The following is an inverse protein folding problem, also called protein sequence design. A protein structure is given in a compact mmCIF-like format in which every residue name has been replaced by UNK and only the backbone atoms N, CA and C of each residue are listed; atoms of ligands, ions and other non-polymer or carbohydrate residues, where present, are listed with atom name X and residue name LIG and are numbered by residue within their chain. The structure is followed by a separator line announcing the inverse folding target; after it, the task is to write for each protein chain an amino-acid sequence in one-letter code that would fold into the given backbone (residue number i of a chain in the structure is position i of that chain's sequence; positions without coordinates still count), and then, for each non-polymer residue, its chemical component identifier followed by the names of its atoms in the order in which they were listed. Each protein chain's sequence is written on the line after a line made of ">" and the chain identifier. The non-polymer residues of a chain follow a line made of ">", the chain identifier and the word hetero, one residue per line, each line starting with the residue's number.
data_IF_301789132556
#
_entry.id   IF_301789132556
#
_cell.length_a   1.000
_cell.length_b   1.000
_cell.length_c   1.000
_cell.angle_alpha   90.00
_cell.angle_beta   90.00
_cell.angle_gamma   90.00
#
_symmetry.space_group_name_H-M   'P 1'
#
loop_
_entity.id
_entity.type
_entity.pdbx_description
1 polymer ?
#
# COMPACT_ATOMS: atom_id res chain seq x y z
N UNK A 1 32.90 20.69 0.06
CA UNK A 1 31.49 19.91 0.28
C UNK A 1 29.89 21.05 0.54
N UNK A 2 30.06 21.05 1.64
CA UNK A 2 28.59 21.86 1.66
C UNK A 2 28.83 23.53 1.66
N UNK A 3 29.59 24.48 1.96
CA UNK A 3 30.09 25.66 1.08
C UNK A 3 30.68 25.50 -0.14
N UNK A 4 31.05 24.80 -0.88
CA UNK A 4 31.08 24.78 -2.44
C UNK A 4 29.73 24.64 -2.81
N UNK A 5 28.88 23.73 -2.46
CA UNK A 5 27.33 23.19 -2.81
C UNK A 5 26.47 24.78 -2.57
N UNK A 6 26.52 25.58 -2.09
CA UNK A 6 26.40 26.72 -1.65
C UNK A 6 26.46 27.78 -2.85
N UNK A 7 27.85 28.22 -2.97
CA UNK A 7 28.24 29.30 -3.65
C UNK A 7 27.75 28.42 -5.34
N UNK A 8 27.93 27.20 -5.90
CA UNK A 8 27.67 26.42 -6.98
C UNK A 8 25.42 27.08 -6.88
N UNK A 9 25.07 26.67 -6.13
CA UNK A 9 23.42 26.90 -5.98
C UNK A 9 23.57 28.43 -6.21
N UNK A 10 24.32 29.56 -5.51
CA UNK A 10 24.33 31.19 -6.08
C UNK A 10 25.00 31.46 -7.37
N UNK A 11 25.53 30.64 -7.95
CA UNK A 11 25.74 30.79 -9.06
C UNK A 11 25.01 30.38 -10.39
N UNK A 12 24.52 29.31 -9.80
CA UNK A 12 22.97 28.74 -10.78
C UNK A 12 21.56 29.84 -10.48
N UNK A 13 21.43 30.55 -9.25
CA UNK A 13 20.41 30.87 -8.93
C UNK A 13 20.10 32.62 -9.61
N UNK A 14 21.60 32.74 -9.50
CA UNK A 14 22.14 34.33 -9.96
C UNK A 14 22.09 34.25 -11.50
N UNK A 15 22.10 33.48 -11.98
CA UNK A 15 22.15 33.18 -13.67
C UNK A 15 20.48 33.38 -14.01
N UNK A 16 19.92 34.67 -14.41
CA UNK A 16 18.67 34.97 -14.74
C UNK A 16 18.11 33.67 -15.98
N UNK A 17 19.22 33.41 -17.07
CA UNK A 17 18.64 32.63 -18.30
C UNK A 17 18.34 31.50 -17.42
N UNK A 18 19.35 30.77 -16.19
CA UNK A 18 19.01 29.25 -15.93
C UNK A 18 18.18 29.61 -14.57
N UNK A 19 17.93 30.52 -13.89
CA UNK A 19 16.63 30.80 -13.29
C UNK A 19 15.51 30.64 -13.57
N UNK A 20 15.43 31.18 -14.90
CA UNK A 20 13.96 31.54 -15.78
C UNK A 20 13.80 30.21 -16.49
N UNK A 21 14.86 29.12 -16.89
CA UNK A 21 14.78 27.96 -17.47
C UNK A 21 13.98 26.71 -16.16
N UNK A 22 14.65 27.01 -14.98
CA UNK A 22 14.58 26.07 -13.98
C UNK A 22 12.44 26.30 -12.94
N UNK A 23 12.43 27.85 -13.54
CA UNK A 23 11.08 28.51 -12.46
C UNK A 23 10.07 28.02 -14.07
N UNK A 24 10.45 27.73 -14.97
CA UNK A 24 9.67 27.25 -16.46
C UNK A 24 9.23 25.76 -16.40
N UNK A 25 10.32 25.11 -16.09
CA UNK A 25 10.12 23.53 -16.01
C UNK A 25 9.40 23.38 -14.66
N UNK A 26 9.70 23.76 -13.56
CA UNK A 26 8.79 23.60 -12.10
C UNK A 26 7.41 24.37 -12.74
N UNK A 27 7.20 25.37 -13.50
CA UNK A 27 5.65 25.46 -13.84
C UNK A 27 5.12 24.10 -14.45
N UNK A 28 5.77 23.50 -15.21
CA UNK A 28 5.61 22.53 -16.32
C UNK A 28 5.46 21.48 -15.28
N UNK A 29 6.19 21.08 -14.27
CA UNK A 29 6.24 20.17 -13.21
C UNK A 29 5.22 20.01 -12.87
N UNK A 30 4.75 21.49 -12.03
CA UNK A 30 3.82 21.72 -11.33
C UNK A 30 2.05 21.53 -12.14
N UNK A 31 2.25 21.70 -13.17
CA UNK A 31 1.17 21.24 -14.19
C UNK A 31 0.47 20.04 -14.63
N UNK A 32 1.74 19.05 -14.55
CA UNK A 32 1.94 17.99 -15.31
C UNK A 32 2.70 16.39 -14.48
N UNK A 33 2.91 16.74 -13.12
CA UNK A 33 2.95 15.98 -11.98
C UNK A 33 2.22 14.76 -11.75
N UNK A 34 0.83 14.72 -12.15
CA UNK A 34 -0.11 14.49 -12.51
C UNK A 34 -1.55 14.36 -13.31
N UNK A 35 -1.62 13.48 -14.00
CA UNK A 35 -2.17 13.24 -15.02
C UNK A 35 -2.66 11.53 -15.19
N UNK A 36 -4.35 12.44 -15.97
CA UNK A 36 -5.23 10.78 -16.05
C UNK A 36 -5.09 10.73 -17.25
N UNK A 37 -5.02 9.28 -18.05
CA UNK A 37 -4.88 8.91 -19.22
C UNK A 37 -6.42 7.70 -19.63
N UNK A 38 -6.54 7.59 -20.46
CA UNK A 38 -7.77 6.20 -20.58
C UNK A 38 -6.91 5.25 -20.94
N UNK A 39 -5.74 5.30 -21.78
CA UNK A 39 -4.63 4.34 -21.77
C UNK A 39 -2.93 4.69 -22.16
N UNK A 40 -1.70 3.45 -21.93
CA UNK A 40 -0.62 4.57 -22.24
C UNK A 40 -0.46 4.61 -23.28
N UNK A 41 -1.07 4.45 -24.93
CA UNK A 41 -0.69 4.79 -25.80
C UNK A 41 -1.21 6.09 -26.00
N UNK A 42 -2.14 7.04 -25.23
CA UNK A 42 -2.45 8.19 -25.10
C UNK A 42 -1.39 9.00 -24.41
N UNK A 43 -0.87 8.05 -23.62
CA UNK A 43 0.52 8.68 -22.56
C UNK A 43 1.58 9.43 -23.34
N UNK A 44 1.42 7.95 -24.32
CA UNK A 44 3.14 8.09 -25.63
C UNK A 44 3.13 9.10 -26.20
N UNK A 45 1.96 10.10 -26.70
CA UNK A 45 1.74 11.04 -27.45
C UNK A 45 1.61 12.20 -26.99
N UNK A 46 1.43 12.17 -25.10
CA UNK A 46 1.75 13.38 -24.48
C UNK A 46 3.00 14.21 -24.59
N UNK A 47 2.90 15.02 -24.60
CA UNK A 47 4.32 16.41 -24.98
C UNK A 47 5.06 16.40 -24.01
N UNK A 48 4.36 16.57 -22.56
CA UNK A 48 4.61 16.19 -21.38
C UNK A 48 5.21 15.37 -20.12
N UNK A 49 4.84 14.04 -21.27
CA UNK A 49 5.27 12.56 -20.44
C UNK A 49 6.00 13.00 -19.10
N UNK A 50 7.79 13.03 -19.88
CA UNK A 50 8.61 12.76 -18.59
C UNK A 50 8.38 13.88 -17.48
N UNK A 51 7.53 14.47 -17.72
CA UNK A 51 7.25 15.61 -16.07
C UNK A 51 5.96 14.67 -15.01
N UNK A 52 5.30 13.83 -15.98
CA UNK A 52 4.50 12.65 -15.06
C UNK A 52 5.34 12.19 -13.83
N UNK A 53 4.89 11.69 -12.63
CA UNK A 53 5.23 10.73 -11.51
C UNK A 53 4.16 10.52 -10.91
N UNK A 54 3.05 10.85 -11.37
CA UNK A 54 1.86 10.72 -10.99
C UNK A 54 0.73 9.80 -12.29
N UNK A 55 0.63 8.69 -12.75
CA UNK A 55 0.10 8.28 -13.48
C UNK A 55 -1.44 7.47 -12.98
N UNK A 56 -2.62 7.72 -13.75
CA UNK A 56 -4.20 7.54 -13.43
C UNK A 56 -4.35 7.11 -14.75
N UNK A 57 -4.85 6.01 -15.20
CA UNK A 57 -5.35 5.33 -15.87
C UNK A 57 -6.65 5.32 -15.75
N UNK A 58 -7.60 5.86 -16.47
CA UNK A 58 -9.16 6.09 -16.07
C UNK A 58 -9.92 5.49 -17.30
N UNK A 59 -11.56 4.53 -16.95
CA UNK A 59 -12.31 3.82 -17.74
C UNK A 59 -12.29 4.38 -18.93
N UNK A 60 -12.24 3.56 -20.33
CA UNK A 60 -12.76 3.80 -21.34
C UNK A 60 -14.36 3.60 -21.54
N UNK A 61 -15.07 4.22 -22.19
CA UNK A 61 -16.50 4.34 -22.45
C UNK A 61 -16.71 3.03 -23.81
N UNK A 62 -15.45 2.56 -24.40
CA UNK A 62 -15.08 2.19 -25.61
C UNK A 62 -14.68 0.60 -25.01
N UNK A 63 -14.98 -0.30 -25.42
CA UNK A 63 -14.69 -1.63 -25.35
C UNK A 63 -12.86 -1.93 -25.78
N UNK A 64 -12.27 -1.64 -25.05
CA UNK A 64 -10.95 -1.12 -25.40
C UNK A 64 -10.01 -2.54 -25.30
N UNK A 65 -10.04 -3.42 -25.82
CA UNK A 65 -9.50 -4.46 -25.69
C UNK A 65 -7.76 -4.81 -27.14
N UNK A 66 -8.04 -4.11 -27.22
CA UNK A 66 -6.50 -3.42 -28.42
C UNK A 66 -5.59 -3.66 -27.55
N UNK A 67 -4.57 -4.32 -27.90
CA UNK A 67 -3.75 -4.68 -26.65
C UNK A 67 -2.57 -3.88 -26.77
N UNK A 68 -2.37 -2.63 -28.20
CA UNK A 68 -1.37 -1.57 -27.73
C UNK A 68 -1.93 -0.63 -26.77
N UNK A 69 -3.02 -0.49 -26.23
CA UNK A 69 -3.35 0.24 -25.38
C UNK A 69 -2.58 0.09 -23.63
N UNK A 70 -2.34 -0.86 -23.37
CA UNK A 70 -1.27 -1.22 -22.60
C UNK A 70 0.00 -1.60 -22.87
N UNK A 71 0.61 -1.23 -23.55
CA UNK A 71 2.31 -1.31 -23.83
C UNK A 71 2.74 -0.57 -22.74
N UNK A 72 3.32 -1.06 -21.99
CA UNK A 72 3.72 -0.79 -21.04
C UNK A 72 5.34 0.21 -21.58
N UNK A 73 5.76 -0.40 -22.34
CA UNK A 73 7.30 0.31 -23.12
C UNK A 73 7.40 1.67 -22.99
N UNK A 74 6.16 2.55 -22.81
CA UNK A 74 6.13 3.80 -23.05
C UNK A 74 5.58 4.29 -21.56
N UNK A 75 5.57 3.75 -20.68
CA UNK A 75 5.99 4.44 -19.23
C UNK A 75 7.49 4.94 -18.91
N UNK A 76 7.15 6.22 -19.07
CA UNK A 76 8.56 7.15 -18.78
C UNK A 76 9.17 6.76 -17.42
N UNK A 77 10.43 6.89 -17.06
CA UNK A 77 10.98 6.50 -15.85
C UNK A 77 10.88 7.56 -15.04
N UNK A 78 10.45 8.56 -15.26
CA UNK A 78 9.71 9.63 -14.07
C UNK A 78 8.44 8.84 -13.17
N UNK A 79 7.59 8.31 -13.73
CA UNK A 79 6.68 7.54 -13.30
C UNK A 79 6.67 7.03 -11.77
N UNK A 80 6.86 7.49 -10.77
CA UNK A 80 6.92 6.37 -9.73
C UNK A 80 5.58 5.85 -8.97
N UNK A 81 4.31 6.32 -9.28
CA UNK A 81 2.63 6.01 -9.01
C UNK A 81 2.03 5.34 -10.62
N UNK A 82 1.57 4.76 -10.18
CA UNK A 82 0.90 3.58 -11.42
C UNK A 82 -0.53 3.54 -10.51
N UNK A 83 -1.76 4.44 -11.05
CA UNK A 83 -3.26 3.59 -10.72
C UNK A 83 -3.57 3.00 -11.72
N UNK A 84 -4.02 1.76 -11.53
CA UNK A 84 -5.18 1.26 -13.01
C UNK A 84 -6.73 2.26 -12.67
N UNK A 85 -7.50 1.73 -13.73
CA UNK A 85 -8.80 2.12 -13.68
C UNK A 85 -9.60 0.56 -13.34
N UNK A 86 -11.01 1.26 -12.89
CA UNK A 86 -11.11 -0.38 -11.92
C UNK A 86 -11.54 -1.18 -13.05
N UNK A 87 -12.15 -1.03 -14.14
CA UNK A 87 -12.18 -2.01 -15.17
C UNK A 87 -10.99 -2.86 -15.71
N UNK A 88 -9.91 -2.24 -15.18
CA UNK A 88 -8.35 -3.09 -15.69
C UNK A 88 -7.91 -4.48 -15.59
N UNK A 89 -8.35 -5.50 -16.23
CA UNK A 89 -8.38 -6.73 -15.75
C UNK A 89 -7.52 -8.04 -16.90
N UNK A 90 -6.67 -7.05 -17.40
CA UNK A 90 -6.27 -7.87 -18.01
C UNK A 90 -4.52 -8.25 -17.61
N UNK A 91 -3.94 -9.66 -18.21
CA UNK A 91 -3.07 -10.53 -17.58
C UNK A 91 -1.90 -9.87 -17.66
N UNK A 92 -0.84 -9.53 -16.66
CA UNK A 92 0.17 -8.64 -16.32
C UNK A 92 1.39 -9.92 -16.39
N UNK A 93 2.59 -9.71 -17.17
CA UNK A 93 3.58 -10.25 -17.25
C UNK A 93 4.93 -9.83 -17.12
N UNK A 94 6.04 -10.74 -16.76
CA UNK A 94 8.00 -10.02 -16.73
C UNK A 94 7.81 -8.38 -16.83
N UNK A 95 7.56 -8.84 -18.29
CA UNK A 95 8.49 -7.31 -19.00
C UNK A 95 7.43 -6.23 -18.70
N UNK A 96 6.30 -6.17 -18.25
CA UNK A 96 5.38 -4.66 -18.51
C UNK A 96 5.33 -3.92 -17.12
N UNK A 97 5.54 -4.78 -15.99
CA UNK A 97 6.35 -3.93 -15.17
C UNK A 97 7.16 -4.16 -14.20
N UNK A 98 8.26 -5.22 -14.08
CA UNK A 98 8.86 -5.74 -13.40
C UNK A 98 10.58 -4.65 -13.79
N UNK A 99 10.34 -4.35 -14.92
CA UNK A 99 11.48 -3.39 -15.59
C UNK A 99 11.35 -2.02 -15.44
N UNK A 100 10.48 -1.56 -14.79
CA UNK A 100 10.31 -0.33 -14.28
C UNK A 100 10.42 -0.05 -12.84
N UNK A 101 12.26 -0.13 -12.87
CA UNK A 101 12.69 0.49 -11.30
C UNK A 101 12.48 1.71 -10.62
N UNK A 102 11.33 2.64 -11.24
CA UNK A 102 11.04 4.12 -10.85
C UNK A 102 9.90 3.72 -10.33
N UNK A 103 8.73 2.85 -10.29
CA UNK A 103 7.49 2.71 -9.58
C UNK A 103 7.90 2.14 -8.28
N UNK A 104 7.03 3.07 -6.87
CA UNK A 104 7.28 2.87 -5.75
C UNK A 104 5.74 2.72 -5.76
N UNK A 105 4.25 3.28 -6.37
CA UNK A 105 3.09 2.68 -5.87
C UNK A 105 2.86 2.27 -6.79
N UNK A 106 2.01 1.20 -6.95
CA UNK A 106 1.06 0.54 -7.86
C UNK A 106 -0.13 0.57 -6.34
N UNK A 107 -1.54 0.81 -7.39
CA UNK A 107 -3.05 0.72 -7.11
C UNK A 107 -3.75 0.22 -8.17
N UNK A 108 -3.84 -1.01 -7.93
CA UNK A 108 -4.86 -1.88 -8.95
C UNK A 108 -6.38 -1.62 -9.09
N UNK A 109 -6.81 -1.39 -9.98
CA UNK A 109 -8.74 -0.77 -9.55
C UNK A 109 -9.67 -1.87 -8.93
N UNK A 110 -11.09 -1.51 -9.05
CA UNK A 110 -11.60 -2.79 -7.86
C UNK A 110 -11.44 -4.05 -8.84
N UNK A 111 -12.09 -4.08 -10.05
CA UNK A 111 -11.78 -5.62 -10.55
C UNK A 111 -10.85 -6.38 -10.97
N UNK A 112 -9.43 -5.66 -10.84
CA UNK A 112 -8.54 -6.77 -11.03
C UNK A 112 -8.13 -8.12 -10.61
N UNK A 113 -8.08 -9.38 -11.33
CA UNK A 113 -8.38 -10.88 -10.77
C UNK A 113 -7.62 -11.17 -11.24
N UNK A 114 -6.42 -11.26 -11.70
CA UNK A 114 -5.63 -11.73 -12.37
C UNK A 114 -3.85 -12.31 -11.69
N UNK A 115 -3.50 -12.84 -11.57
CA UNK A 115 -2.30 -13.79 -11.09
C UNK A 115 -1.48 -13.08 -11.02
N UNK A 116 -0.75 -12.67 -10.12
CA UNK A 116 0.57 -11.75 -9.80
C UNK A 116 1.69 -12.96 -9.43
N UNK A 117 2.49 -13.76 -10.32
CA UNK A 117 3.45 -14.58 -10.17
C UNK A 117 4.59 -13.70 -9.84
N UNK A 118 5.51 -14.93 -10.10
CA UNK A 118 7.04 -14.08 -9.18
C UNK A 118 7.88 -13.38 -10.43
N UNK A 119 8.01 -12.20 -9.94
CA UNK A 119 9.03 -11.19 -10.62
C UNK A 119 8.09 -10.48 -11.84
N UNK A 120 7.01 -10.71 -11.17
CA UNK A 120 5.69 -9.45 -12.27
C UNK A 120 5.87 -7.82 -11.45
N UNK A 121 5.76 -7.46 -10.06
CA UNK A 121 5.92 -6.74 -9.18
C UNK A 121 7.35 -5.85 -9.50
N UNK A 122 7.30 -5.12 -9.93
CA UNK A 122 9.08 -4.11 -9.52
C UNK A 122 9.71 -4.42 -8.24
N UNK A 123 11.01 -4.21 -8.39
CA UNK A 123 11.54 -4.71 -7.16
C UNK A 123 11.74 -3.40 -6.47
N UNK A 124 11.40 -2.13 -7.08
CA UNK A 124 11.89 -1.01 -6.48
C UNK A 124 9.91 -0.46 -5.04
N UNK A 125 9.38 -1.39 -5.50
CA UNK A 125 8.23 -1.19 -5.09
C UNK A 125 7.80 -0.94 -3.65
N UNK A 126 7.52 -0.09 -2.87
CA UNK A 126 7.36 0.40 -1.87
C UNK A 126 6.04 0.18 -0.77
N UNK A 127 5.12 0.41 -1.66
CA UNK A 127 4.06 0.32 -1.35
C UNK A 127 2.87 -0.37 -2.27
N UNK A 128 2.31 -1.46 -2.25
CA UNK A 128 1.43 -2.35 -2.53
C UNK A 128 0.04 -2.25 -1.66
N UNK A 129 -1.28 -2.54 -3.24
CA UNK A 129 -2.63 -2.21 -2.19
C UNK A 129 -3.37 -3.01 -3.47
N UNK A 130 -3.81 -4.00 -2.34
CA UNK A 130 -5.00 -5.20 -3.24
C UNK A 130 -5.90 -4.58 -3.59
N UNK A 131 -6.63 -4.98 -4.46
CA UNK A 131 -8.38 -4.26 -4.38
C UNK A 131 -9.16 -5.31 -3.96
N UNK A 132 -10.97 -4.62 -3.95
CA UNK A 132 -11.66 -5.16 -2.88
C UNK A 132 -11.69 -7.34 -3.86
N UNK A 133 -11.47 -7.12 -5.05
CA UNK A 133 -12.14 -8.06 -5.90
C UNK A 133 -11.17 -8.54 -6.19
N UNK A 134 -9.63 -8.92 -6.19
CA UNK A 134 -8.95 -9.72 -6.07
C UNK A 134 -8.64 -11.03 -5.43
N UNK A 135 -8.35 -12.23 -6.19
CA UNK A 135 -9.23 -13.93 -5.98
C UNK A 135 -8.83 -14.52 -6.04
N UNK A 136 -6.84 -14.42 -6.11
CA UNK A 136 -6.28 -15.10 -6.95
C UNK A 136 -4.41 -15.48 -5.55
N UNK A 137 -4.70 -16.54 -5.37
CA UNK A 137 -3.40 -17.31 -5.08
C UNK A 137 -2.02 -16.74 -4.80
N UNK A 138 -1.64 -15.91 -3.64
CA UNK A 138 -0.09 -15.03 -3.62
C UNK A 138 1.00 -16.23 -2.99
N UNK A 139 1.90 -16.51 -3.44
CA UNK A 139 2.84 -17.62 -2.96
C UNK A 139 3.85 -16.61 -2.28
N UNK A 140 4.75 -17.30 -1.07
CA UNK A 140 6.11 -16.64 -0.90
C UNK A 140 7.18 -15.99 -2.14
N UNK A 141 7.73 -14.54 -1.71
CA UNK A 141 8.29 -14.11 -2.72
C UNK A 141 7.53 -13.17 -4.28
N UNK A 142 6.36 -13.58 -4.05
CA UNK A 142 5.63 -12.59 -4.87
C UNK A 142 5.33 -11.26 -4.98
N UNK A 143 5.11 -11.19 -3.50
CA UNK A 143 5.43 -9.46 -3.45
C UNK A 143 6.92 -9.08 -2.65
N UNK A 144 7.75 -8.30 -3.65
CA UNK A 144 9.25 -7.94 -3.47
C UNK A 144 9.45 -7.19 -2.06
N UNK A 145 10.65 -7.80 -1.62
CA UNK A 145 11.04 -7.40 -0.60
C UNK A 145 11.60 -6.30 -0.25
N UNK A 146 11.18 -4.90 -1.22
CA UNK A 146 11.28 -3.19 -0.94
C UNK A 146 9.84 -3.21 -0.59
N UNK A 147 8.56 -4.11 -0.56
CA UNK A 147 7.69 -3.39 0.06
C UNK A 147 7.67 -3.78 1.44
N UNK A 148 7.39 -1.51 1.90
CA UNK A 148 7.60 -1.44 3.32
C UNK A 148 5.48 -1.05 3.83
N UNK A 149 5.01 -1.14 2.88
CA UNK A 149 3.55 -0.48 3.35
C UNK A 149 2.53 -1.67 2.50
N UNK A 150 2.11 -2.72 2.91
CA UNK A 150 0.89 -3.50 2.35
C UNK A 150 -0.51 -3.75 2.82
N UNK A 151 -1.51 -3.59 1.93
CA UNK A 151 -2.65 -3.44 1.97
C UNK A 151 -3.06 -4.37 1.51
N UNK A 152 -3.41 -5.86 2.49
CA UNK A 152 -3.51 -7.16 2.21
C UNK A 152 -4.73 -7.16 2.24
N UNK A 153 -5.75 -7.90 0.88
CA UNK A 153 -7.16 -8.26 0.88
C UNK A 153 -7.26 -9.95 0.93
N UNK A 154 -8.32 -10.38 1.63
CA UNK A 154 -8.43 -12.07 2.24
C UNK A 154 -8.63 -12.36 0.29
N UNK A 155 -8.39 -13.40 0.25
CA UNK A 155 -8.54 -14.28 -1.33
C UNK A 155 -9.37 -15.23 -0.91
N UNK A 156 -10.91 -15.68 -1.28
CA UNK A 156 -11.34 -16.72 -1.29
C UNK A 156 -10.39 -18.39 -2.11
N UNK A 157 -9.63 -18.06 -2.59
CA UNK A 157 -8.81 -19.14 -3.32
C UNK A 157 -7.24 -19.55 -2.39
N UNK A 158 -6.87 -18.31 -1.75
CA UNK A 158 -6.25 -18.73 -0.68
C UNK A 158 -6.71 -19.54 0.56
N UNK A 159 -5.99 -20.97 0.13
CA UNK A 159 -6.95 -21.67 1.24
C UNK A 159 -6.87 -21.66 3.09
N UNK A 160 -5.17 -21.29 3.07
CA UNK A 160 -4.16 -21.11 4.16
C UNK A 160 -3.02 -20.08 3.88
N UNK A 161 -3.34 -19.65 5.23
CA UNK A 161 -2.61 -18.24 5.68
C UNK A 161 -0.90 -18.83 5.83
N UNK A 162 -0.01 -18.88 4.52
CA UNK A 162 1.23 -19.75 4.37
C UNK A 162 2.20 -18.01 4.88
N UNK A 163 2.78 -18.97 5.91
CA UNK A 163 4.25 -18.10 6.63
C UNK A 163 5.13 -17.63 5.30
N UNK A 164 5.25 -16.89 5.12
CA UNK A 164 6.35 -15.69 4.13
C UNK A 164 5.51 -14.87 2.91
N UNK A 165 4.18 -14.94 3.37
CA UNK A 165 3.64 -13.94 1.95
C UNK A 165 3.63 -13.08 2.15
N UNK A 166 3.60 -12.18 3.28
CA UNK A 166 3.70 -11.04 3.69
C UNK A 166 5.65 -11.36 3.91
N UNK A 167 6.10 -10.13 3.16
CA UNK A 167 7.49 -9.56 3.07
C UNK A 167 8.12 -9.18 4.67
N UNK A 168 9.28 -9.32 4.87
CA UNK A 168 9.88 -9.38 6.23
C UNK A 168 10.47 -7.82 5.61
N UNK A 169 10.05 -7.12 4.91
CA UNK A 169 10.45 -5.63 4.89
C UNK A 169 9.22 -4.96 4.94
N UNK A 170 7.66 -5.66 5.41
CA UNK A 170 6.63 -4.81 5.89
C UNK A 170 6.98 -4.02 6.90
N UNK A 171 6.46 -3.21 7.31
CA UNK A 171 6.83 -2.22 8.45
C UNK A 171 4.96 -1.77 8.98
N UNK A 172 4.44 -1.19 7.80
CA UNK A 172 2.74 -1.24 7.42
C UNK A 172 1.73 -2.27 6.84
N UNK A 173 1.04 -2.93 7.95
CA UNK A 173 0.10 -3.66 7.36
C UNK A 173 -1.43 -3.59 7.58
N UNK A 174 -2.21 -3.51 6.55
CA UNK A 174 -3.44 -3.16 6.49
C UNK A 174 -4.05 -4.30 6.22
N UNK A 175 -4.99 -4.73 7.19
CA UNK A 175 -6.03 -6.11 6.30
C UNK A 175 -7.39 -4.76 5.48
N UNK A 176 -7.88 -5.83 4.77
CA UNK A 176 -9.17 -5.73 3.77
C UNK A 176 -10.55 -5.38 4.90
N UNK A 177 -11.52 -4.97 4.27
CA UNK A 177 -12.42 -4.79 5.46
C UNK A 177 -13.17 -6.28 5.59
N UNK A 178 -12.84 -7.41 5.10
CA UNK A 178 -13.96 -8.10 5.16
C UNK A 178 -12.77 -9.40 5.73
N UNK A 179 -11.64 -9.28 6.39
CA UNK A 179 -10.33 -10.16 6.78
C UNK A 179 -11.18 -10.60 7.68
N UNK A 180 -11.36 -12.11 8.37
CA UNK A 180 -11.66 -12.15 9.42
C UNK A 180 -11.24 -14.05 9.50
N UNK A 181 -10.23 -14.44 9.35
CA UNK A 181 -9.67 -15.28 9.44
C UNK A 181 -8.83 -15.43 10.61
N UNK A 182 -8.35 -17.09 10.89
CA UNK A 182 -7.56 -17.36 12.05
C UNK A 182 -5.83 -16.62 11.70
N UNK A 183 -5.55 -15.82 12.50
CA UNK A 183 -4.08 -15.11 12.62
C UNK A 183 -3.16 -16.69 12.84
N UNK A 184 -1.95 -17.49 12.05
CA UNK A 184 -1.18 -17.84 12.26
C UNK A 184 0.16 -18.04 12.92
N UNK A 185 0.72 -17.97 14.04
CA UNK A 185 1.77 -17.43 14.69
C UNK A 185 3.14 -17.51 13.26
N UNK A 186 3.78 -16.47 13.05
CA UNK A 186 4.46 -16.64 11.52
C UNK A 186 4.06 -15.66 10.32
N UNK A 187 2.41 -15.68 10.57
CA UNK A 187 1.84 -14.98 9.27
C UNK A 187 1.82 -13.59 9.17
N UNK A 188 1.95 -12.74 10.51
CA UNK A 188 2.69 -11.34 9.79
C UNK A 188 3.94 -11.06 10.92
N UNK A 189 5.18 -11.07 10.02
CA UNK A 189 6.03 -11.01 10.33
C UNK A 189 6.75 -9.85 11.40
N UNK A 190 7.78 -10.37 11.79
CA UNK A 190 8.52 -9.56 12.91
C UNK A 190 8.78 -8.13 12.71
N UNK A 191 8.90 -7.81 11.59
CA UNK A 191 9.32 -6.22 10.85
C UNK A 191 8.01 -5.59 11.30
N UNK A 192 6.25 -5.85 11.10
CA UNK A 192 5.63 -4.65 10.89
C UNK A 192 5.46 -4.05 12.44
N UNK A 193 5.33 -2.92 12.37
CA UNK A 193 5.17 -2.07 13.36
C UNK A 193 3.57 -1.55 13.53
N UNK A 194 2.94 -1.48 12.42
CA UNK A 194 1.33 -0.53 12.16
C UNK A 194 0.85 -2.07 11.78
N UNK A 195 -0.46 -2.31 12.18
CA UNK A 195 -1.35 -3.13 12.39
C UNK A 195 -2.81 -2.45 12.17
N UNK A 196 -3.31 -2.53 10.72
CA UNK A 196 -4.65 -2.06 11.34
C UNK A 196 -5.81 -3.28 10.47
N UNK A 197 -6.99 -3.84 10.92
CA UNK A 197 -7.63 -4.54 10.60
C UNK A 197 -8.70 -3.87 10.30
N UNK A 198 -9.29 -4.48 9.29
CA UNK A 198 -10.84 -4.13 8.80
C UNK A 198 -11.85 -4.31 8.99
N UNK A 199 -13.14 -3.73 9.13
CA UNK A 199 -14.27 -3.89 10.06
C UNK A 199 -14.73 -4.69 10.07
N UNK A 200 -14.49 -6.50 9.73
CA UNK A 200 -15.16 -7.57 10.02
C UNK A 200 -14.45 -8.32 10.82
N UNK A 201 -13.10 -8.08 11.05
CA UNK A 201 -12.16 -8.50 12.01
C UNK A 201 -12.81 -8.72 13.27
N UNK A 202 -13.21 -9.91 13.72
CA UNK A 202 -13.48 -10.43 15.23
C UNK A 202 -13.36 -11.65 15.43
N UNK A 203 -11.98 -11.84 15.51
CA UNK A 203 -10.75 -13.22 16.32
C UNK A 203 -10.24 -13.05 17.61
N UNK A 204 -10.68 -14.13 18.53
CA UNK A 204 -9.52 -13.82 19.44
C UNK A 204 -8.56 -14.22 19.01
N UNK A 205 -7.52 -12.87 19.55
CA UNK A 205 -6.29 -13.09 19.43
C UNK A 205 -4.93 -13.92 20.14
N UNK A 206 -4.39 -14.51 20.15
CA UNK A 206 -3.52 -15.55 20.62
C UNK A 206 -2.01 -15.34 20.56
N UNK A 207 -1.18 -15.79 21.47
CA UNK A 207 0.25 -15.90 21.61
C UNK A 207 0.99 -16.12 20.15
N UNK A 208 1.45 -14.76 19.41
CA UNK A 208 2.42 -14.54 18.40
C UNK A 208 1.70 -14.63 17.00
N UNK A 209 0.41 -14.37 17.58
CA UNK A 209 -0.64 -13.60 16.20
C UNK A 209 -0.35 -12.31 15.80
N UNK A 210 0.05 -11.52 16.95
CA UNK A 210 0.66 -9.74 16.96
C UNK A 210 1.89 -10.15 16.97
N UNK A 211 3.12 -9.43 16.14
CA UNK A 211 4.19 -9.64 16.53
C UNK A 211 4.90 -8.39 17.14
N UNK A 212 6.19 -9.07 17.97
CA UNK A 212 6.87 -8.81 19.44
C UNK A 212 7.01 -6.88 19.02
N UNK A 213 7.31 -6.63 17.57
CA UNK A 213 7.93 -5.44 17.24
C UNK A 213 6.73 -4.23 17.18
N UNK A 214 5.53 -5.03 16.89
CA UNK A 214 4.19 -4.45 16.90
C UNK A 214 3.80 -3.11 17.96
N UNK A 215 4.06 -1.44 17.39
CA UNK A 215 3.59 0.11 17.60
C UNK A 215 2.45 0.26 17.81
N UNK A 216 1.78 -0.02 17.30
CA UNK A 216 0.63 0.60 17.09
C UNK A 216 -1.06 -0.43 16.32
N UNK A 217 -2.00 -1.27 16.92
CA UNK A 217 -3.07 -1.56 16.59
C UNK A 217 -4.40 -1.25 16.36
N UNK A 218 -4.72 -1.13 14.99
CA UNK A 218 -6.38 -0.31 14.71
C UNK A 218 -7.15 -1.67 14.51
N UNK A 219 -8.14 -1.95 15.52
CA UNK A 219 -9.08 -2.58 15.59
C UNK A 219 -10.55 -2.21 14.51
N UNK A 220 -11.00 -2.88 13.50
CA UNK A 220 -11.62 -2.49 13.19
C UNK A 220 -13.53 -2.59 13.90
N UNK A 221 -14.61 -2.16 13.21
CA UNK A 221 -15.72 -1.70 14.02
C UNK A 221 -16.30 -2.98 14.37
N UNK A 222 -16.32 -3.92 13.64
CA UNK A 222 -16.72 -5.51 14.46
C UNK A 222 -16.13 -5.91 15.77
N UNK A 223 -15.36 -5.57 16.18
CA UNK A 223 -13.87 -6.10 16.65
C UNK A 223 -14.44 -5.91 18.08
N UNK A 224 -14.57 -7.04 18.91
CA UNK A 224 -15.39 -7.25 20.16
C UNK A 224 -14.68 -8.87 20.74
N UNK A 225 -13.34 -9.47 20.88
CA UNK A 225 -13.34 -10.70 21.67
C UNK A 225 -12.66 -10.13 22.50
N UNK A 226 -12.67 -10.77 23.86
CA UNK A 226 -11.81 -10.65 25.06
C UNK A 226 -10.30 -10.85 24.80
N UNK A 227 -9.37 -9.92 25.46
CA UNK A 227 -8.42 -9.81 25.37
C UNK A 227 -7.74 -10.93 26.63
N UNK A 228 -6.78 -12.08 25.76
CA UNK A 228 -6.31 -12.56 26.89
C UNK A 228 -4.60 -12.26 28.08
N UNK A 229 -4.55 -11.74 28.97
CA UNK A 229 -3.56 -11.38 29.45
C UNK A 229 -2.14 -12.08 28.95
N UNK A 230 -1.30 -11.42 28.40
CA UNK A 230 -0.14 -11.91 28.13
C UNK A 230 0.28 -12.87 26.81
N UNK A 231 -0.85 -12.59 26.18
CA UNK A 231 -1.14 -13.09 24.81
C UNK A 231 -1.52 -12.69 23.55
N UNK A 232 -2.80 -11.79 23.96
CA UNK A 232 -3.41 -10.97 22.90
C UNK A 232 -2.52 -9.94 21.98
N UNK A 233 -2.13 -8.78 23.03
CA UNK A 233 -1.13 -7.79 22.86
C UNK A 233 0.12 -7.87 23.26
N UNK A 234 1.27 -7.58 22.31
CA UNK A 234 2.11 -7.64 22.97
C UNK A 234 2.79 -6.69 23.88
N UNK A 235 4.24 -6.53 24.42
CA UNK A 235 4.41 -5.38 25.43
C UNK A 235 5.22 -4.20 24.55
N UNK A 236 5.11 -4.42 23.37
CA UNK A 236 5.87 -3.30 22.68
C UNK A 236 4.63 -2.02 22.15
N UNK A 237 3.83 -2.83 21.93
CA UNK A 237 2.29 -1.79 21.88
C UNK A 237 2.10 -0.51 22.54
N UNK A 238 2.51 0.40 21.96
CA UNK A 238 1.77 1.60 22.65
C UNK A 238 0.74 2.53 22.13
N UNK A 239 0.07 2.24 21.34
CA UNK A 239 -1.15 2.63 20.52
C UNK A 239 -1.57 1.11 20.02
N UNK A 240 -3.34 1.75 20.85
CA UNK A 240 -4.90 0.90 20.80
C UNK A 240 -5.80 1.58 20.20
N UNK A 241 -6.47 1.03 19.07
CA UNK A 241 -7.92 1.71 18.53
C UNK A 241 -8.58 0.42 18.84
N UNK A 242 -9.79 0.99 19.41
CA UNK A 242 -10.52 -0.07 19.79
C UNK A 242 -11.77 0.18 18.55
N UNK A 243 -12.68 -0.27 17.64
CA UNK A 243 -13.81 0.13 16.90
C UNK A 243 -15.38 0.01 17.83
N UNK A 244 -16.43 0.59 16.82
CA UNK A 244 -17.25 0.91 17.47
C UNK A 244 -18.25 -0.02 18.76
N UNK A 245 -18.40 -1.58 18.11
CA UNK A 245 -18.45 -2.81 18.10
C UNK A 245 -18.20 -2.81 20.32
N UNK A 246 -17.10 -2.55 20.41
CA UNK A 246 -15.85 -3.20 21.36
C UNK A 246 -16.38 -2.83 22.51
N UNK A 247 -16.85 -4.41 23.23
CA UNK A 247 -17.55 -3.88 24.60
C UNK A 247 -16.61 -5.05 25.85
N UNK A 248 -15.82 -5.59 25.61
CA UNK A 248 -15.34 -6.22 26.47
C UNK A 248 -14.47 -5.14 27.79
N UNK A 249 -14.28 -5.83 29.07
CA UNK A 249 -13.52 -5.36 30.36
C UNK A 249 -12.42 -5.47 29.98
N UNK A 250 -11.79 -4.41 30.07
CA UNK A 250 -9.84 -4.21 29.77
C UNK A 250 -9.93 -4.63 31.39
N UNK A 251 -9.02 -5.61 31.50
CA UNK A 251 -8.81 -6.20 33.00
C UNK A 251 -6.90 -5.75 32.93
N UNK A 252 -6.38 -5.71 34.32
CA UNK A 252 -5.02 -5.38 34.19
C UNK A 252 -4.28 -6.87 33.44
N UNK A 253 -3.61 -6.73 32.93
CA UNK A 253 -2.34 -7.48 32.25
C UNK A 253 -2.77 -7.64 30.93
N UNK A 254 -3.97 -7.54 30.50
CA UNK A 254 -4.91 -7.41 29.27
C UNK A 254 -3.52 -6.50 28.03
N UNK A 255 -3.37 -5.11 28.48
CA UNK A 255 -2.31 -4.46 28.25
C UNK A 255 -1.34 -4.63 28.75
N UNK A 256 -0.14 -4.47 28.54
CA UNK A 256 0.89 -5.27 29.35
C UNK A 256 1.80 -3.68 29.22
N UNK A 257 1.87 -2.65 28.69
CA UNK A 257 2.58 -1.79 28.09
C UNK A 257 1.17 -1.03 29.15
N UNK A 258 2.28 0.21 30.17
CA UNK A 258 1.40 1.02 31.19
C UNK A 258 1.30 2.24 30.51
N UNK A 259 2.30 2.44 29.47
CA UNK A 259 1.97 3.91 28.98
C UNK A 259 1.53 4.21 27.52
N UNK A 260 0.29 2.85 27.31
CA UNK A 260 -0.03 2.62 26.01
C UNK A 260 -1.12 3.64 26.06
N UNK A 261 -1.42 4.28 24.99
CA UNK A 261 -2.84 5.21 24.80
C UNK A 261 -3.85 3.95 23.70
N UNK A 262 -5.01 4.34 25.15
CA UNK A 262 -6.17 3.52 24.55
C UNK A 262 -7.27 4.65 23.91
N UNK A 263 -8.20 3.80 22.37
CA UNK A 263 -8.66 5.18 21.97
C UNK A 263 -9.59 3.95 21.52
N UNK A 264 -11.16 4.71 22.52
CA UNK A 264 -12.16 3.70 22.29
C UNK A 264 -13.37 4.92 21.00
N UNK A 265 -13.92 4.29 19.98
CA UNK A 265 -14.67 4.80 19.19
C UNK A 265 -16.18 4.81 19.83
N UNK A 266 -16.78 5.79 20.04
CA UNK A 266 -18.39 6.04 20.53
C UNK A 266 -19.33 5.84 19.41
N UNK A 267 -20.21 5.68 19.67
CA UNK A 267 -21.64 6.10 18.81
C UNK A 267 -21.80 7.50 19.38
N UNK A 268 -22.10 8.75 18.34
CA UNK A 268 -22.36 9.61 18.54
C UNK A 268 -24.74 9.49 18.43
N UNK A 269 -25.05 9.92 19.86
CA UNK A 269 -26.56 9.27 20.00
C UNK A 269 -26.86 10.84 19.69
N UNK A 270 -27.25 11.48 18.42
CA UNK A 270 -28.22 12.39 17.98
C UNK A 270 -29.86 12.37 18.36
N UNK A 271 -29.68 13.41 19.65
CA UNK A 271 -31.15 13.70 20.31
C UNK A 271 -32.06 14.05 19.64
#
# INVERSE_FOLDING_TARGET
>A
MQKENDILFFKIWRNKAILNEVVYHLGLYRENYKKEFKNIKELSLYMFKDYITELILIDSDEDDDDPKNYNFKYLSDSITSLTFNDKFNKQLNKDDLSLKDSLKIIKFGKFYDKPLGYDILPKSLTTLKFCNYYDQEILANYIPSSVTYLEYTHFSKQKELLCGIIPSSVCTLKFDDAFNFPLENGFIPNSVTDITFGVAFNRVLKKGDIPSSCKSIKFGTCYNQPLIPYESIPLSVSNIHFGLCFSQLIKPGDIQNGSAKITLEIKKINK
#
